data_IF_007267374787
#
_entry.id   IF_007267374787
#
_cell.length_a   1.000
_cell.length_b   1.000
_cell.length_c   1.000
_cell.angle_alpha   90.00
_cell.angle_beta   90.00
_cell.angle_gamma   90.00
#
_symmetry.space_group_name_H-M   'P 1'
#
loop_
_entity.id
_entity.type
_entity.pdbx_description
1 polymer ?
#
# COMPACT_ATOMS: atom_id res chain seq x y z
N UNK A 1 -7.11 39.51 25.77
CA UNK A 1 -6.51 38.36 26.95
C UNK A 1 -7.31 37.13 26.31
N UNK A 2 -7.12 36.30 25.50
CA UNK A 2 -7.78 35.44 25.57
C UNK A 2 -6.71 34.31 24.79
N UNK A 3 -6.69 33.43 25.42
CA UNK A 3 -5.57 31.87 25.45
C UNK A 3 -6.64 31.20 24.74
N UNK A 4 -6.15 30.60 23.54
CA UNK A 4 -6.47 29.81 22.66
C UNK A 4 -5.64 28.17 23.60
N UNK A 5 -6.59 27.34 23.76
CA UNK A 5 -5.95 25.89 24.14
C UNK A 5 -6.13 24.98 22.80
N UNK A 6 -5.48 24.68 22.02
CA UNK A 6 -5.04 23.67 20.82
C UNK A 6 -4.62 22.85 21.52
N UNK A 7 -5.49 21.54 21.76
CA UNK A 7 -5.10 20.30 22.73
C UNK A 7 -4.60 19.44 21.74
N UNK A 8 -3.49 18.47 21.78
CA UNK A 8 -2.69 17.49 20.67
C UNK A 8 -3.70 16.15 21.51
N UNK A 9 -4.20 15.44 20.48
CA UNK A 9 -4.49 14.41 19.97
C UNK A 9 -3.38 13.28 19.03
N UNK A 10 -2.34 12.92 19.98
CA UNK A 10 -1.20 12.68 19.09
C UNK A 10 -0.50 11.46 20.12
N UNK A 11 -0.95 10.31 19.73
CA UNK A 11 -0.48 9.34 21.05
C UNK A 11 0.15 8.00 19.78
N UNK A 12 1.68 8.24 19.36
CA UNK A 12 2.20 7.78 18.72
C UNK A 12 2.11 6.41 18.95
N UNK A 13 2.29 5.77 17.80
CA UNK A 13 2.13 4.00 17.63
C UNK A 13 3.69 3.01 18.29
N UNK A 14 4.65 4.12 19.05
CA UNK A 14 5.60 3.72 19.84
C UNK A 14 5.15 2.85 21.07
N UNK A 15 4.19 3.57 21.64
CA UNK A 15 3.60 3.10 23.26
C UNK A 15 2.45 1.51 23.03
N UNK A 16 2.43 1.28 21.85
CA UNK A 16 1.22 0.41 21.56
C UNK A 16 1.82 -1.49 21.76
N UNK A 17 3.57 -1.14 21.86
CA UNK A 17 4.08 -2.29 21.79
C UNK A 17 5.11 -2.46 23.23
N UNK A 18 4.78 -1.91 24.45
CA UNK A 18 5.96 -1.99 25.12
C UNK A 18 4.69 -2.28 26.29
N UNK A 19 3.57 -2.24 26.59
CA UNK A 19 3.13 -3.11 27.48
C UNK A 19 2.12 -4.09 27.79
N UNK A 20 2.53 -5.62 27.61
CA UNK A 20 2.30 -6.76 28.12
C UNK A 20 2.29 -6.95 29.82
N UNK A 21 1.01 -6.17 30.45
CA UNK A 21 0.33 -6.56 31.64
C UNK A 21 -0.75 -6.27 32.06
N UNK A 22 -2.10 -6.85 32.46
CA UNK A 22 -2.68 -6.97 33.28
C UNK A 22 -3.35 -5.56 33.44
N UNK A 23 -4.45 -4.88 33.32
CA UNK A 23 -5.17 -4.09 34.21
C UNK A 23 -6.38 -3.85 33.56
N UNK A 24 -7.11 -3.98 34.50
CA UNK A 24 -8.91 -4.32 34.20
C UNK A 24 -9.90 -2.80 33.54
N UNK A 25 -10.40 -2.88 33.46
CA UNK A 25 -11.27 -1.61 32.97
C UNK A 25 -11.62 -0.58 33.69
N UNK A 26 -10.79 0.71 33.06
CA UNK A 26 -11.83 2.27 33.78
C UNK A 26 -11.78 3.12 32.75
N UNK A 27 -12.89 3.23 32.59
CA UNK A 27 -13.49 3.91 30.93
C UNK A 27 -13.11 5.59 31.62
N UNK A 28 -12.18 6.39 30.99
CA UNK A 28 -12.32 7.72 31.40
C UNK A 28 -12.71 8.78 30.35
N UNK A 29 -14.29 8.85 30.71
CA UNK A 29 -14.32 10.00 29.68
C UNK A 29 -13.75 10.75 29.72
N UNK A 30 -13.03 11.71 28.34
CA UNK A 30 -12.81 13.03 27.38
C UNK A 30 -13.25 12.71 26.49
N UNK A 31 -14.22 14.12 26.87
CA UNK A 31 -14.59 14.43 25.11
C UNK A 31 -13.67 15.07 24.21
N UNK A 32 -14.32 14.57 23.12
CA UNK A 32 -13.71 15.71 21.79
C UNK A 32 -14.02 14.65 21.11
N UNK A 33 -15.24 14.71 20.02
CA UNK A 33 -14.46 14.06 18.50
C UNK A 33 -15.20 12.60 18.09
N UNK A 34 -16.45 12.39 18.25
CA UNK A 34 -17.35 11.08 18.24
C UNK A 34 -16.89 10.65 16.70
N UNK A 35 -15.42 10.28 16.56
CA UNK A 35 -15.40 9.19 15.38
C UNK A 35 -16.24 7.95 15.76
N UNK A 36 -17.01 7.15 14.90
CA UNK A 36 -18.08 6.18 15.16
C UNK A 36 -16.86 5.11 15.95
N UNK A 37 -17.15 5.00 17.06
CA UNK A 37 -15.87 3.90 18.30
C UNK A 37 -16.31 2.62 17.66
N UNK A 38 -15.53 2.20 16.23
CA UNK A 38 -15.22 0.71 16.83
C UNK A 38 -14.82 -0.03 18.12
N UNK A 39 -15.06 -1.22 18.21
CA UNK A 39 -14.36 -2.12 19.21
C UNK A 39 -12.84 -2.45 18.45
N UNK A 40 -12.25 -2.47 18.85
CA UNK A 40 -10.82 -3.00 18.25
C UNK A 40 -11.07 -4.04 18.83
N UNK A 41 -10.56 -5.30 17.93
CA UNK A 41 -10.62 -6.78 18.13
C UNK A 41 -8.88 -6.86 18.23
N UNK A 42 -8.80 -8.36 19.13
CA UNK A 42 -7.26 -8.03 19.65
C UNK A 42 -7.44 -9.99 19.68
N UNK A 43 -5.96 -10.04 19.57
CA UNK A 43 -5.56 -11.26 19.77
C UNK A 43 -4.33 -11.70 20.75
N UNK A 44 -4.26 -12.51 21.23
CA UNK A 44 -3.31 -13.16 22.48
C UNK A 44 -2.08 -13.93 21.94
N UNK A 45 -1.93 -13.68 20.21
CA UNK A 45 -0.97 -13.94 19.51
C UNK A 45 -0.05 -13.11 19.07
N UNK A 46 1.22 -13.56 19.45
CA UNK A 46 2.37 -12.56 19.20
C UNK A 46 2.81 -12.79 17.62
N UNK A 47 2.56 -11.08 17.18
CA UNK A 47 3.26 -11.02 15.98
C UNK A 47 4.79 -12.02 15.51
N UNK A 48 4.46 -12.36 15.00
CA UNK A 48 6.25 -13.04 13.77
C UNK A 48 6.72 -11.77 13.35
N UNK A 49 8.07 -12.10 13.39
CA UNK A 49 8.90 -11.30 12.52
C UNK A 49 9.88 -11.66 11.56
N UNK A 50 9.53 -12.05 10.23
CA UNK A 50 10.02 -12.73 9.07
C UNK A 50 11.16 -11.72 8.49
N UNK A 51 12.01 -11.90 8.53
CA UNK A 51 13.11 -11.65 7.26
C UNK A 51 13.41 -11.82 5.85
N UNK A 52 13.49 -11.36 4.58
CA UNK A 52 13.45 -11.53 3.45
C UNK A 52 14.50 -12.78 3.54
N UNK A 53 15.42 -12.63 4.27
CA UNK A 53 16.79 -13.76 3.93
C UNK A 53 16.00 -15.08 4.26
N UNK A 54 15.29 -15.21 5.32
CA UNK A 54 14.43 -16.19 5.79
C UNK A 54 13.48 -17.64 5.18
N UNK A 55 12.93 -16.28 4.43
CA UNK A 55 12.30 -16.73 3.47
C UNK A 55 12.30 -16.24 1.46
N UNK A 56 13.49 -16.34 1.53
CA UNK A 56 14.12 -15.36 0.27
C UNK A 56 13.71 -16.44 -1.42
N UNK A 57 13.24 -17.78 -1.16
CA UNK A 57 12.61 -18.73 -2.36
C UNK A 57 11.08 -18.10 -2.31
N UNK A 58 10.65 -17.93 -1.28
CA UNK A 58 9.19 -17.84 -1.42
C UNK A 58 8.65 -15.98 -2.02
N UNK A 59 10.05 -15.46 -1.14
CA UNK A 59 9.94 -13.48 -1.87
C UNK A 59 9.84 -14.02 -3.21
N UNK A 60 10.65 -14.56 -3.75
CA UNK A 60 10.95 -14.23 -5.29
C UNK A 60 9.59 -14.68 -6.18
N UNK A 61 8.42 -16.13 -4.96
CA UNK A 61 7.86 -16.59 -5.70
C UNK A 61 6.72 -15.64 -5.51
N UNK A 62 6.47 -14.70 -4.46
CA UNK A 62 5.21 -13.63 -4.22
C UNK A 62 5.62 -12.55 -4.76
N UNK A 63 7.19 -12.13 -5.23
CA UNK A 63 7.36 -11.14 -6.30
C UNK A 63 6.43 -11.31 -7.82
N UNK A 64 7.24 -12.44 -8.43
CA UNK A 64 6.62 -12.70 -9.70
C UNK A 64 5.24 -12.99 -9.27
N UNK A 65 4.21 -13.02 -8.42
CA UNK A 65 3.00 -13.07 -8.26
C UNK A 65 2.56 -12.01 -8.22
N UNK A 66 3.14 -10.65 -7.48
CA UNK A 66 2.97 -9.19 -7.54
C UNK A 66 2.75 -8.72 -8.76
N UNK A 67 3.71 -8.80 -9.40
CA UNK A 67 4.05 -8.72 -11.04
C UNK A 67 2.76 -8.97 -12.04
N UNK A 68 2.66 -9.95 -11.98
CA UNK A 68 1.59 -10.49 -12.61
C UNK A 68 0.51 -10.17 -12.38
N UNK A 69 0.40 -9.95 -11.11
CA UNK A 69 -1.22 -9.25 -10.80
C UNK A 69 -1.40 -7.81 -11.18
N UNK A 70 -0.39 -6.98 -11.53
CA UNK A 70 0.04 -5.68 -11.71
C UNK A 70 -0.49 -5.64 -13.13
N UNK A 71 0.61 -6.14 -13.63
CA UNK A 71 0.30 -6.33 -14.86
C UNK A 71 -1.26 -6.96 -15.70
N UNK A 72 -1.79 -8.48 -15.22
CA UNK A 72 -3.09 -8.42 -15.37
C UNK A 72 -4.69 -6.75 -14.96
N UNK A 73 -4.09 -6.55 -13.98
CA UNK A 73 -4.34 -5.37 -13.85
C UNK A 73 -4.91 -4.05 -14.46
N UNK A 74 -3.60 -3.56 -14.60
CA UNK A 74 -3.42 -2.57 -16.04
C UNK A 74 -3.94 -3.39 -17.40
N UNK A 75 -3.63 -4.15 -17.75
CA UNK A 75 -3.93 -4.84 -19.20
C UNK A 75 -5.83 -4.68 -19.37
N UNK A 76 -6.22 -5.03 -18.03
CA UNK A 76 -8.03 -5.23 -18.00
C UNK A 76 -8.32 -4.05 -17.99
N UNK A 77 -7.68 -3.16 -17.35
CA UNK A 77 -8.20 -1.63 -17.33
C UNK A 77 -7.84 -1.04 -18.92
N UNK A 78 -6.92 -1.03 -19.32
CA UNK A 78 -6.61 -0.28 -20.42
C UNK A 78 -6.93 -0.87 -21.47
N UNK A 79 -7.60 -2.55 -21.51
CA UNK A 79 -8.73 -2.44 -22.52
C UNK A 79 -9.64 -1.57 -23.46
N UNK A 80 -10.38 -1.45 -21.82
CA UNK A 80 -11.73 -0.70 -21.82
C UNK A 80 -11.56 1.33 -21.92
N UNK A 81 -10.29 1.45 -21.41
CA UNK A 81 -10.06 2.51 -21.92
C UNK A 81 -8.51 2.78 -22.19
N UNK A 82 -8.11 2.74 -23.76
CA UNK A 82 -6.97 2.88 -24.13
C UNK A 82 -6.53 3.77 -24.18
N UNK A 83 -7.23 5.13 -24.31
CA UNK A 83 -6.39 6.26 -24.15
C UNK A 83 -6.29 6.90 -22.45
N UNK A 84 -6.16 6.29 -21.34
CA UNK A 84 -6.51 6.59 -20.11
C UNK A 84 -4.61 6.36 -20.14
N UNK A 85 -4.78 7.11 -18.74
CA UNK A 85 -3.59 7.11 -17.78
C UNK A 85 -4.07 6.23 -16.40
N UNK A 86 -3.54 4.61 -16.57
CA UNK A 86 -3.88 3.96 -15.65
C UNK A 86 -2.57 3.68 -14.45
N UNK A 87 -2.96 3.63 -13.05
CA UNK A 87 -1.87 3.59 -11.96
C UNK A 87 -2.69 2.02 -11.05
N UNK A 88 -2.09 1.40 -10.78
CA UNK A 88 -1.73 0.67 -9.78
C UNK A 88 -1.07 0.07 -8.54
N UNK A 89 -1.53 -0.29 -7.64
CA UNK A 89 -0.64 -1.03 -6.37
C UNK A 89 -0.78 -2.80 -6.34
N UNK A 90 -0.33 -3.25 -6.92
CA UNK A 90 -0.22 -4.40 -6.64
C UNK A 90 0.26 -5.35 -5.71
N UNK A 91 1.31 -4.70 -4.99
CA UNK A 91 1.42 -4.92 -3.60
C UNK A 91 -0.15 -4.56 -2.51
N UNK A 92 -0.80 -3.38 -2.98
CA UNK A 92 -1.48 -3.38 -1.77
C UNK A 92 -3.01 -3.85 -1.83
N UNK A 93 -3.11 -4.65 -3.14
CA UNK A 93 -3.80 -5.34 -3.04
C UNK A 93 -3.50 -7.03 -3.15
N UNK A 94 -2.30 -7.58 -3.14
CA UNK A 94 -1.83 -9.05 -2.88
C UNK A 94 -1.85 -8.80 -1.28
N UNK A 95 -1.52 -7.59 -0.76
CA UNK A 95 -1.75 -7.98 1.11
C UNK A 95 -2.90 -8.18 1.48
N UNK A 96 -4.24 -7.28 0.81
CA UNK A 96 -5.08 -7.48 0.95
C UNK A 96 -5.74 -9.24 0.79
N UNK A 97 -5.77 -9.66 -0.36
CA UNK A 97 -5.71 -11.08 -0.64
C UNK A 97 -4.93 -12.29 0.31
N UNK A 98 -4.19 -11.52 0.63
CA UNK A 98 -3.13 -12.43 1.69
C UNK A 98 -4.20 -12.63 3.21
N UNK A 99 -4.29 -11.78 3.32
CA UNK A 99 -5.46 -11.21 4.60
C UNK A 99 -6.65 -12.03 4.56
N UNK A 100 -7.29 -11.97 3.70
CA UNK A 100 -8.53 -12.52 3.05
C UNK A 100 -8.38 -14.11 3.18
N UNK A 101 -7.30 -14.70 2.51
CA UNK A 101 -7.11 -15.89 2.10
C UNK A 101 -7.03 -16.81 3.56
N UNK A 102 -6.35 -16.02 4.96
CA UNK A 102 -6.47 -16.91 5.98
C UNK A 102 -7.46 -16.75 6.67
N UNK A 103 -9.17 -16.34 5.77
CA UNK A 103 -10.31 -16.66 6.10
C UNK A 103 -10.68 -17.21 5.32
N UNK A 104 -10.27 -17.96 3.99
CA UNK A 104 -10.93 -18.72 2.98
C UNK A 104 -10.85 -20.33 3.31
N UNK A 105 -11.33 -21.01 2.81
CA UNK A 105 -11.87 -21.96 2.80
C UNK A 105 -12.48 -22.84 1.61
N UNK A 106 -11.67 -24.02 1.33
CA UNK A 106 -11.85 -25.40 0.63
C UNK A 106 -11.29 -24.72 -1.54
N UNK A 107 -12.51 -24.63 -2.28
CA UNK A 107 -12.05 -24.60 -3.40
C UNK A 107 -11.61 -22.44 -3.70
N UNK A 108 -12.14 -21.79 -2.73
CA UNK A 108 -11.65 -20.52 -2.37
C UNK A 108 -9.84 -19.88 -2.01
N UNK A 109 -9.80 -21.04 -1.54
CA UNK A 109 -8.53 -21.15 -1.03
C UNK A 109 -7.41 -21.20 -2.20
N UNK A 110 -7.72 -22.30 -3.06
CA UNK A 110 -6.86 -22.30 -4.25
C UNK A 110 -6.93 -20.99 -5.09
N UNK A 111 -7.83 -20.10 -5.31
CA UNK A 111 -7.86 -19.36 -5.43
C UNK A 111 -6.91 -18.30 -5.57
N UNK A 112 -7.27 -17.56 -4.11
CA UNK A 112 -6.03 -16.78 -3.56
C UNK A 112 -4.25 -17.34 -3.52
N UNK A 113 -4.31 -18.90 -3.27
CA UNK A 113 -2.88 -19.24 -3.36
C UNK A 113 -2.29 -18.82 -5.23
N UNK A 114 -3.35 -19.35 -5.91
CA UNK A 114 -3.03 -18.84 -7.18
C UNK A 114 -2.35 -17.73 -7.85
N UNK A 115 -3.28 -16.46 -6.86
CA UNK A 115 -2.70 -15.21 -7.44
C UNK A 115 -1.91 -14.54 -6.26
N UNK A 116 -1.11 -15.44 -5.09
CA UNK A 116 -0.39 -14.94 -4.62
C UNK A 116 1.09 -15.68 -4.55
N UNK A 117 0.66 -16.40 -5.71
CA UNK A 117 1.92 -17.81 -5.99
C UNK A 117 2.62 -18.49 -5.22
N UNK A 118 1.86 -18.36 -3.61
CA UNK A 118 1.98 -19.31 -2.62
C UNK A 118 1.06 -19.51 -2.01
N UNK A 119 1.19 -21.00 -1.25
CA UNK A 119 0.12 -21.58 0.00
C UNK A 119 0.39 -21.28 1.56
N UNK A 120 -0.63 -21.76 2.20
CA UNK A 120 -0.64 -21.75 3.47
C UNK A 120 0.68 -20.78 3.69
N UNK A 121 1.62 -21.29 5.07
CA UNK A 121 2.30 -20.69 5.76
C UNK A 121 2.95 -20.47 4.85
N UNK A 122 3.88 -20.73 3.99
CA UNK A 122 4.98 -20.19 3.06
C UNK A 122 3.96 -18.59 2.31
N UNK A 123 2.78 -18.86 1.93
CA UNK A 123 1.96 -17.29 1.61
C UNK A 123 2.33 -16.58 2.55
N UNK A 124 1.50 -16.55 3.74
CA UNK A 124 1.72 -15.54 4.83
C UNK A 124 3.26 -15.24 5.12
N UNK A 125 4.05 -15.89 5.27
CA UNK A 125 5.36 -15.62 6.09
C UNK A 125 5.96 -14.52 4.65
N UNK A 126 6.02 -15.17 3.65
CA UNK A 126 6.47 -14.41 2.40
C UNK A 126 5.96 -13.01 2.46
N UNK A 127 4.47 -12.87 2.25
CA UNK A 127 4.00 -11.63 2.21
C UNK A 127 4.34 -10.54 3.64
N UNK A 128 4.06 -11.52 4.73
CA UNK A 128 4.62 -10.91 6.00
C UNK A 128 6.14 -10.35 5.77
N UNK A 129 7.25 -10.69 5.17
CA UNK A 129 8.20 -10.63 5.31
C UNK A 129 8.47 -9.04 4.32
N UNK A 130 7.60 -9.34 2.47
CA UNK A 130 7.29 -7.92 2.33
C UNK A 130 7.26 -6.87 2.64
N UNK A 131 6.11 -6.78 3.41
CA UNK A 131 5.30 -6.11 4.01
C UNK A 131 6.50 -4.82 5.31
N UNK A 132 7.32 -6.53 5.95
CA UNK A 132 7.95 -5.77 6.85
C UNK A 132 9.34 -5.02 6.29
N UNK A 133 9.40 -5.63 5.10
CA UNK A 133 10.92 -5.21 4.60
C UNK A 133 10.65 -3.70 3.83
N UNK A 134 9.50 -3.36 3.80
CA UNK A 134 9.01 -1.75 3.68
C UNK A 134 8.51 -1.06 5.13
N UNK A 135 8.26 -1.82 6.08
CA UNK A 135 8.12 -0.55 7.49
C UNK A 135 9.20 -0.28 7.59
N UNK A 136 10.46 -0.65 7.38
CA UNK A 136 11.81 0.05 7.58
C UNK A 136 12.03 1.64 7.31
N UNK A 137 10.93 1.78 6.14
CA UNK A 137 10.69 3.29 5.63
C UNK A 137 9.58 3.96 6.17
N UNK A 138 8.61 3.39 7.16
CA UNK A 138 7.90 3.79 7.77
C UNK A 138 8.04 4.87 8.55
N UNK A 139 7.31 6.24 8.66
CA UNK A 139 7.66 7.35 9.12
C UNK A 139 6.06 7.96 9.34
N UNK A 140 6.05 9.30 9.78
CA UNK A 140 5.27 9.98 10.89
C UNK A 140 4.62 10.85 9.88
N UNK A 141 2.90 10.56 9.86
CA UNK A 141 2.24 11.35 8.53
C UNK A 141 1.74 12.69 8.72
N UNK A 142 1.99 13.25 9.85
CA UNK A 142 1.70 14.28 10.52
C UNK A 142 2.38 15.46 10.06
N UNK A 143 2.01 16.49 9.38
CA UNK A 143 2.96 17.53 8.60
C UNK A 143 3.21 17.28 7.17
N UNK A 144 3.06 15.88 6.59
CA UNK A 144 3.67 15.90 5.49
C UNK A 144 2.53 16.52 4.41
N UNK A 145 3.95 16.85 3.60
CA UNK A 145 3.78 17.78 2.19
C UNK A 145 3.79 17.29 1.59
N UNK A 146 2.78 17.25 0.13
CA UNK A 146 2.73 16.68 -0.71
C UNK A 146 3.61 17.10 -1.98
N UNK A 147 3.98 18.70 -1.72
CA UNK A 147 4.04 19.07 -2.57
C UNK A 147 5.95 19.23 -2.48
N UNK A 148 6.52 19.03 -1.15
CA UNK A 148 7.70 19.06 -0.57
C UNK A 148 8.33 17.04 -0.49
N UNK A 149 9.41 17.50 -1.44
CA UNK A 149 9.62 16.24 -1.18
C UNK A 149 10.71 15.85 0.24
N UNK A 150 10.38 14.06 0.47
CA UNK A 150 11.42 14.77 1.94
C UNK A 150 12.58 13.75 1.79
N UNK A 151 13.63 14.50 2.65
CA UNK A 151 14.42 13.77 2.77
C UNK A 151 14.66 12.42 2.91
N UNK A 152 14.74 11.80 3.46
CA UNK A 152 14.48 10.07 3.51
C UNK A 152 13.17 9.57 3.07
N UNK A 153 13.10 8.50 2.57
CA UNK A 153 12.29 7.63 1.52
C UNK A 153 10.92 7.41 2.65
N UNK A 154 10.12 7.49 2.31
CA UNK A 154 8.66 7.27 2.97
C UNK A 154 8.10 5.99 2.19
N UNK A 155 7.43 5.34 2.93
CA UNK A 155 6.60 4.28 2.63
C UNK A 155 5.88 4.02 3.73
N UNK A 156 4.51 4.61 3.70
CA UNK A 156 3.62 4.09 5.13
C UNK A 156 2.49 3.02 4.29
N UNK A 157 2.91 1.57 5.12
CA UNK A 157 1.89 0.65 4.09
C UNK A 157 0.78 -0.03 5.41
N UNK A 158 -0.40 0.26 5.39
CA UNK A 158 -1.23 -0.13 6.61
C UNK A 158 -2.62 -0.48 6.32
N UNK A 159 -2.78 -1.62 7.57
CA UNK A 159 -3.60 -2.54 6.64
C UNK A 159 -5.03 -2.76 7.57
N UNK A 160 -6.35 -2.65 7.08
CA UNK A 160 -7.70 -2.69 7.96
C UNK A 160 -8.27 -3.57 7.71
N UNK A 161 -9.09 -4.04 8.84
CA UNK A 161 -10.25 -5.53 8.21
C UNK A 161 -11.11 -4.53 9.45
N UNK A 162 -12.10 -4.43 8.76
CA UNK A 162 -13.41 -3.83 9.41
C UNK A 162 -14.24 -4.41 9.58
N UNK A 163 -15.04 -5.44 10.22
CA UNK A 163 -15.99 -6.19 10.41
C UNK A 163 -17.93 -5.71 10.75
N UNK A 164 -18.28 -6.01 10.39
CA UNK A 164 -20.14 -5.30 11.17
C UNK A 164 -20.20 -5.96 12.63
N UNK A 165 -20.56 -5.29 13.16
CA UNK A 165 -21.08 -5.78 14.31
C UNK A 165 -22.89 -6.56 13.94
N UNK A 166 -22.95 -7.48 13.67
CA UNK A 166 -23.77 -7.96 13.05
C UNK A 166 -23.75 -9.85 14.10
N UNK A 167 -25.25 -9.99 14.61
CA UNK A 167 -25.62 -11.43 15.80
C UNK A 167 -25.13 -12.67 15.21
N UNK A 168 -25.43 -12.25 13.61
CA UNK A 168 -25.46 -13.90 12.49
C UNK A 168 -24.03 -14.11 11.64
N UNK A 169 -22.96 -12.84 11.73
CA UNK A 169 -22.07 -13.01 11.46
C UNK A 169 -21.04 -13.13 12.70
N UNK A 170 -20.39 -13.83 12.55
CA UNK A 170 -18.35 -14.05 13.96
C UNK A 170 -17.55 -14.22 12.76
N UNK A 171 -16.54 -13.58 13.35
CA UNK A 171 -15.43 -14.11 12.59
C UNK A 171 -14.26 -15.06 13.74
N UNK A 172 -13.91 -15.80 13.07
CA UNK A 172 -13.37 -17.04 14.36
C UNK A 172 -12.00 -16.42 14.75
N UNK A 173 -12.15 -16.81 15.79
CA UNK A 173 -10.78 -16.71 16.56
C UNK A 173 -9.57 -17.07 15.60
N UNK A 174 -9.90 -18.02 15.13
CA UNK A 174 -8.46 -18.69 14.80
C UNK A 174 -8.06 -17.48 13.35
N UNK A 175 -8.73 -17.02 12.82
CA UNK A 175 -8.48 -15.81 11.66
C UNK A 175 -7.80 -14.93 12.33
N UNK A 176 -8.49 -14.13 13.20
CA UNK A 176 -7.99 -13.00 14.09
C UNK A 176 -6.21 -13.29 14.46
N UNK A 177 -6.26 -14.29 14.40
CA UNK A 177 -5.20 -15.24 14.80
C UNK A 177 -3.97 -15.13 14.28
N UNK A 178 -4.34 -15.24 13.13
CA UNK A 178 -3.35 -15.80 11.83
C UNK A 178 -3.29 -14.01 11.14
N UNK A 179 -4.11 -13.53 11.17
CA UNK A 179 -4.00 -11.91 10.57
C UNK A 179 -2.80 -11.11 11.30
N UNK A 180 -3.03 -11.32 12.87
CA UNK A 180 -2.69 -10.58 13.54
C UNK A 180 -1.12 -11.08 13.99
N UNK A 181 -0.91 -12.26 13.40
CA UNK A 181 0.34 -13.22 13.82
C UNK A 181 1.46 -12.70 12.76
N UNK A 182 0.85 -12.63 11.19
CA UNK A 182 1.76 -12.44 10.07
C UNK A 182 1.54 -11.01 9.53
N UNK A 183 0.70 -10.30 9.79
CA UNK A 183 0.21 -9.02 9.26
C UNK A 183 0.25 -7.87 10.29
N UNK A 184 0.59 -6.54 9.79
CA UNK A 184 0.56 -4.91 10.94
C UNK A 184 -0.88 -4.82 10.18
N UNK A 185 -2.27 -5.22 11.13
CA UNK A 185 -3.58 -5.03 10.41
C UNK A 185 -4.10 -4.34 11.94
N UNK A 186 -4.98 -2.95 11.84
CA UNK A 186 -6.19 -3.20 12.59
C UNK A 186 -7.52 -3.78 12.44
N UNK A 187 -8.00 -4.37 13.44
CA UNK A 187 -9.12 -5.07 13.22
C UNK A 187 -10.03 -4.17 14.46
N UNK A 188 -10.94 -3.88 13.25
CA UNK A 188 -12.15 -3.51 13.97
C UNK A 188 -13.01 -3.69 14.14
N UNK A 189 -14.64 -3.67 14.70
CA UNK A 189 -16.03 -3.97 14.50
C UNK A 189 -16.59 -2.86 14.59
N UNK A 190 -17.77 -2.49 14.11
CA UNK A 190 -18.44 -1.72 13.87
C UNK A 190 -19.96 -1.79 13.48
N UNK A 191 -21.12 -0.92 14.24
CA UNK A 191 -22.46 -1.50 13.24
C UNK A 191 -22.14 -1.26 11.94
N UNK A 192 -23.00 -1.74 11.07
CA UNK A 192 -23.31 -1.53 9.09
C UNK A 192 -23.02 0.05 9.12
N UNK A 193 -23.80 0.81 9.77
CA UNK A 193 -23.89 2.04 9.42
C UNK A 193 -22.98 2.81 10.11
N UNK A 194 -22.39 2.78 10.00
CA UNK A 194 -21.11 3.50 10.85
C UNK A 194 -19.73 3.00 9.52
N UNK A 195 -20.02 1.74 9.17
CA UNK A 195 -18.89 1.33 8.06
C UNK A 195 -18.18 2.33 7.50
N UNK A 196 -19.00 2.74 6.60
CA UNK A 196 -18.58 4.13 5.51
C UNK A 196 -17.75 4.68 6.25
N UNK A 197 -18.46 5.59 6.88
CA UNK A 197 -17.80 6.80 7.61
C UNK A 197 -15.98 6.62 8.58
N UNK A 198 -16.09 4.90 9.14
CA UNK A 198 -15.07 4.55 9.22
C UNK A 198 -14.05 4.06 8.49
N UNK A 199 -14.29 3.67 7.42
CA UNK A 199 -13.67 3.08 6.33
C UNK A 199 -12.85 4.66 5.36
N UNK A 200 -13.86 5.48 5.42
CA UNK A 200 -13.24 6.94 4.68
C UNK A 200 -11.91 7.58 5.77
N UNK A 201 -12.22 7.75 7.49
CA UNK A 201 -11.88 8.06 8.03
C UNK A 201 -10.57 7.39 8.29
N UNK A 202 -10.22 6.35 8.46
CA UNK A 202 -9.38 5.11 8.19
C UNK A 202 -8.14 5.42 6.93
N UNK A 203 -8.74 5.47 5.86
CA UNK A 203 -8.20 5.99 4.52
C UNK A 203 -7.25 7.17 4.49
N UNK A 204 -7.99 8.45 4.93
CA UNK A 204 -7.75 9.74 5.18
C UNK A 204 -6.55 9.82 6.19
N UNK A 205 -6.67 9.56 7.20
CA UNK A 205 -5.42 8.80 8.01
C UNK A 205 -4.59 8.67 7.64
N UNK A 206 -4.44 7.02 7.19
CA UNK A 206 -3.40 6.27 6.62
C UNK A 206 -2.60 7.37 4.80
N UNK A 207 -3.58 7.87 4.61
CA UNK A 207 -2.94 8.63 3.25
C UNK A 207 -2.43 10.18 3.05
N UNK A 208 -2.19 10.09 4.33
CA UNK A 208 -2.20 12.07 4.60
C UNK A 208 -2.72 12.55 4.49
N UNK A 209 -4.32 12.26 4.47
CA UNK A 209 -5.59 13.47 3.61
C UNK A 209 -5.60 13.47 2.38
N UNK A 210 -4.99 12.54 1.57
CA UNK A 210 -4.51 12.39 0.25
C UNK A 210 -6.00 11.86 -0.16
N UNK A 211 -6.54 10.91 0.46
CA UNK A 211 -7.18 10.34 -0.25
C UNK A 211 -8.52 10.16 1.37
N UNK A 212 -9.63 11.04 0.99
CA UNK A 212 -10.09 11.33 2.21
C UNK A 212 -11.32 10.72 1.91
N UNK A 213 -11.61 9.81 1.19
CA UNK A 213 -12.98 9.00 0.59
C UNK A 213 -12.09 7.25 0.33
N UNK A 214 -12.44 6.57 0.75
CA UNK A 214 -12.19 5.30 0.69
C UNK A 214 -12.67 4.54 -0.80
N UNK A 215 -13.63 5.53 -1.48
CA UNK A 215 -14.32 4.55 -2.34
C UNK A 215 -15.15 3.74 -2.46
N UNK A 216 -15.40 3.01 -1.34
CA UNK A 216 -15.58 1.43 -0.78
C UNK A 216 -17.49 1.69 -0.87
N UNK A 217 -18.05 1.03 -1.31
CA UNK A 217 -19.31 0.80 -0.74
C UNK A 217 -19.54 0.11 -0.20
N UNK A 218 -20.53 0.68 0.98
CA UNK A 218 -21.27 -0.29 1.98
C UNK A 218 -22.56 -0.33 1.68
N UNK A 219 -23.09 -1.81 2.03
CA UNK A 219 -24.41 -2.32 1.75
C UNK A 219 -24.91 -2.71 3.11
N UNK A 220 -26.10 -2.50 3.59
CA UNK A 220 -26.61 -4.02 4.73
C UNK A 220 -26.44 -5.15 4.92
N UNK A 221 -26.18 -5.82 3.34
CA UNK A 221 -25.03 -7.15 3.26
C UNK A 221 -23.47 -7.06 3.50
N UNK A 222 -23.25 -5.80 3.53
CA UNK A 222 -21.72 -5.75 3.63
C UNK A 222 -21.34 -6.25 5.30
N UNK A 223 -20.13 -7.52 5.20
CA UNK A 223 -20.28 -8.23 6.69
C UNK A 223 -18.68 -7.81 6.84
N UNK A 224 -17.82 -7.79 5.90
CA UNK A 224 -16.50 -7.54 6.16
C UNK A 224 -15.93 -6.89 5.33
N UNK A 225 -14.94 -6.11 5.27
CA UNK A 225 -14.32 -5.42 4.14
C UNK A 225 -12.81 -5.02 5.29
N UNK A 226 -12.08 -5.90 3.48
CA UNK A 226 -10.24 -5.05 4.25
C UNK A 226 -9.82 -4.37 3.08
N UNK A 227 -8.87 -3.45 3.66
CA UNK A 227 -8.37 -2.50 3.08
C UNK A 227 -6.87 -2.09 3.57
N UNK A 228 -6.24 -1.36 2.32
CA UNK A 228 -5.05 -1.70 2.09
C UNK A 228 -4.66 0.37 1.93
N UNK A 229 -3.90 0.76 2.31
CA UNK A 229 -3.28 2.64 2.24
C UNK A 229 -1.69 2.27 2.16
N UNK A 230 -1.37 2.77 1.24
CA UNK A 230 0.29 2.84 0.74
C UNK A 230 -0.07 4.10 0.12
N UNK A 231 1.06 5.00 1.23
CA UNK A 231 1.94 6.95 0.96
C UNK A 231 3.05 6.42 0.53
N UNK A 232 3.95 6.48 -0.87
CA UNK A 232 5.31 6.36 -1.44
C UNK A 232 5.51 7.96 -1.51
N UNK A 233 6.37 8.30 -0.71
CA UNK A 233 7.05 9.76 -0.98
C UNK A 233 8.60 9.51 -1.31
N UNK A 234 9.63 10.39 -1.59
CA UNK A 234 10.87 10.22 -1.88
C UNK A 234 11.78 11.00 -3.03
N UNK A 235 12.52 11.64 -2.54
CA UNK A 235 13.61 12.71 -3.04
C UNK A 235 14.10 11.61 -4.15
N UNK A 236 14.74 12.13 -5.47
CA UNK A 236 15.56 11.36 -6.79
C UNK A 236 16.81 11.70 -5.99
N UNK A 237 17.73 10.25 -6.22
CA UNK A 237 19.06 10.30 -6.11
C UNK A 237 20.16 11.53 -6.75
N UNK A 238 19.44 11.41 -8.45
CA UNK A 238 19.94 12.58 -9.16
C UNK A 238 18.67 13.06 -9.76
N UNK A 239 18.19 14.34 -8.92
CA UNK A 239 17.35 15.15 -9.40
C UNK A 239 17.44 15.88 -10.90
N UNK A 240 16.19 16.19 -11.50
CA UNK A 240 16.16 16.97 -12.48
C UNK A 240 16.03 18.40 -12.20
N UNK A 241 16.81 19.23 -13.03
CA UNK A 241 17.35 20.79 -12.90
C UNK A 241 16.09 21.26 -13.27
N UNK A 242 15.24 22.32 -12.46
CA UNK A 242 13.89 22.85 -13.01
C UNK A 242 14.89 24.38 -14.10
N UNK A 243 16.02 24.42 -14.31
CA UNK A 243 16.41 24.90 -14.99
C UNK A 243 16.68 24.52 -16.33
N UNK A 244 16.76 23.18 -16.55
CA UNK A 244 16.62 22.30 -17.80
C UNK A 244 15.50 21.94 -18.58
N UNK A 245 14.41 22.31 -17.37
CA UNK A 245 12.85 21.83 -18.22
C UNK A 245 12.68 23.06 -19.41
N UNK A 246 12.16 22.57 -20.69
CA UNK A 246 12.39 22.85 -21.82
C UNK A 246 11.08 23.06 -22.27
N UNK A 247 10.33 23.53 -22.97
CA UNK A 247 8.60 23.77 -23.36
C UNK A 247 8.56 22.81 -24.95
N UNK A 248 8.62 21.77 -25.27
CA UNK A 248 9.15 20.91 -26.44
C UNK A 248 7.53 19.78 -27.53
N UNK A 249 7.84 19.88 -28.32
CA UNK A 249 6.74 19.30 -29.30
C UNK A 249 6.55 17.55 -28.46
N UNK A 250 5.44 17.04 -28.29
CA UNK A 250 5.28 15.84 -27.49
C UNK A 250 4.22 15.34 -28.54
N UNK A 251 4.68 14.53 -29.29
CA UNK A 251 3.36 13.74 -30.06
C UNK A 251 2.61 12.54 -29.36
N UNK A 252 1.40 12.47 -29.19
CA UNK A 252 0.39 11.90 -28.85
C UNK A 252 0.19 10.71 -29.07
N UNK A 253 -0.35 9.02 -29.09
CA UNK A 253 -0.63 7.94 -29.67
C UNK A 253 -1.52 8.31 -30.86
N UNK A 254 -2.24 9.43 -30.99
CA UNK A 254 -3.35 9.36 -32.09
C UNK A 254 -2.60 9.96 -33.28
N UNK A 255 -0.57 10.81 -32.98
CA UNK A 255 0.12 11.16 -34.62
C UNK A 255 -0.15 12.96 -33.76
N UNK A 256 -1.27 13.65 -33.15
CA UNK A 256 -1.40 14.71 -32.69
C UNK A 256 -0.26 15.32 -31.76
N UNK A 257 0.66 16.28 -32.33
CA UNK A 257 1.69 16.86 -31.52
C UNK A 257 0.86 18.21 -30.35
N UNK A 258 1.02 17.85 -29.00
CA UNK A 258 0.84 18.89 -27.82
C UNK A 258 2.31 19.39 -27.65
N UNK A 259 2.18 20.90 -26.53
CA UNK A 259 3.33 21.54 -26.05
C UNK A 259 3.55 20.44 -24.73
N UNK A 260 4.74 20.22 -24.54
CA UNK A 260 4.61 19.95 -22.86
C UNK A 260 5.99 20.50 -22.45
N UNK A 261 6.05 20.39 -20.86
CA UNK A 261 7.32 20.85 -20.29
C UNK A 261 8.37 19.41 -20.23
N UNK A 262 9.19 19.05 -20.83
CA UNK A 262 9.98 18.31 -21.09
C UNK A 262 11.17 18.81 -19.82
N UNK A 263 11.68 17.81 -18.60
CA UNK A 263 12.70 18.10 -18.33
C UNK A 263 14.01 16.88 -18.63
N UNK A 264 15.44 17.80 -18.88
CA UNK A 264 16.33 16.98 -19.09
C UNK A 264 17.51 17.14 -18.31
N UNK A 265 18.27 16.08 -18.36
CA UNK A 265 19.06 15.59 -17.19
C UNK A 265 20.51 15.24 -17.83
N UNK A 266 21.65 14.88 -17.95
CA UNK A 266 22.55 13.65 -18.02
C UNK A 266 22.72 12.84 -16.71
N UNK A 267 22.42 11.91 -16.71
CA UNK A 267 22.75 10.67 -15.74
C UNK A 267 22.95 9.50 -16.35
N UNK A 268 24.29 8.86 -15.47
CA UNK A 268 25.04 7.58 -15.78
C UNK A 268 23.97 6.54 -14.52
N UNK A 269 22.99 6.28 -15.71
CA UNK A 269 21.91 5.64 -14.78
C UNK A 269 22.00 4.02 -15.28
N UNK A 270 21.52 3.20 -14.99
CA UNK A 270 21.16 1.72 -15.53
C UNK A 270 19.84 1.74 -16.18
N UNK A 271 20.52 1.62 -18.04
CA UNK A 271 19.27 1.14 -19.29
C UNK A 271 19.58 -0.57 -19.03
N UNK A 272 18.24 -0.44 -19.91
CA UNK A 272 18.11 -1.66 -20.75
C UNK A 272 17.68 -1.75 -21.81
N UNK A 273 17.92 -2.40 -23.18
CA UNK A 273 16.87 -2.89 -24.52
C UNK A 273 16.67 -3.93 -24.99
N UNK A 274 15.58 -4.48 -25.05
CA UNK A 274 15.13 -5.52 -25.34
C UNK A 274 14.50 -5.68 -26.65
N UNK A 275 13.94 -6.43 -27.31
CA UNK A 275 12.81 -6.54 -28.34
C UNK A 275 11.67 -6.21 -27.88
N UNK A 276 10.75 -5.09 -28.22
CA UNK A 276 9.82 -4.37 -28.18
C UNK A 276 9.54 -3.35 -27.41
N UNK A 277 10.75 -2.81 -26.37
CA UNK A 277 10.98 -1.69 -25.44
C UNK A 277 12.49 -1.29 -25.09
N UNK A 278 12.79 -0.39 -24.50
CA UNK A 278 13.95 0.02 -23.56
C UNK A 278 13.51 0.54 -22.46
N UNK A 279 14.52 0.61 -21.75
CA UNK A 279 14.01 0.44 -20.00
C UNK A 279 15.13 1.26 -19.17
N UNK A 280 14.92 2.40 -18.37
CA UNK A 280 15.76 2.83 -17.69
C UNK A 280 15.89 3.40 -16.15
N UNK A 281 16.48 3.17 -15.10
CA UNK A 281 16.29 2.59 -13.26
C UNK A 281 16.57 4.59 -13.07
N UNK A 282 15.58 4.77 -12.31
CA UNK A 282 15.95 5.88 -11.58
C UNK A 282 15.86 5.70 -9.81
N UNK A 283 17.07 5.86 -9.51
CA UNK A 283 17.02 5.47 -8.14
C UNK A 283 16.71 6.77 -7.02
N UNK A 284 16.06 5.98 -6.04
CA UNK A 284 15.46 7.12 -5.18
C UNK A 284 16.66 7.06 -4.08
N UNK A 285 16.63 9.00 -3.59
CA UNK A 285 17.99 8.92 -2.87
C UNK A 285 17.78 8.17 -1.33
N UNK A 286 19.02 8.00 -0.93
CA UNK A 286 19.36 7.29 0.28
C UNK A 286 18.86 7.76 1.36
N UNK A 287 18.34 7.57 2.37
CA UNK A 287 18.49 8.75 4.01
C UNK A 287 19.64 8.71 4.24
N UNK A 288 19.37 9.38 5.79
CA UNK A 288 21.12 10.18 6.54
C UNK A 288 21.76 8.77 7.00
N UNK A 289 21.24 7.68 6.85
CA UNK A 289 22.35 6.24 7.40
C UNK A 289 23.27 5.71 6.72
N UNK A 290 23.48 6.10 5.26
CA UNK A 290 24.27 6.36 4.26
C UNK A 290 24.15 5.18 3.69
N UNK A 291 23.23 4.24 3.80
CA UNK A 291 22.51 2.98 2.64
C UNK A 291 22.05 3.33 1.72
N UNK A 292 22.36 2.91 0.37
CA UNK A 292 21.72 2.78 -0.63
C UNK A 292 20.28 2.64 -0.50
N UNK A 293 18.99 2.98 -1.35
CA UNK A 293 17.98 3.29 -1.02
C UNK A 293 17.85 1.83 -2.32
N UNK A 294 16.94 0.67 -1.54
CA UNK A 294 16.74 -0.22 -2.65
C UNK A 294 15.48 0.08 -3.75
N UNK A 295 15.22 1.30 -3.12
CA UNK A 295 13.70 1.88 -3.85
C UNK A 295 14.19 2.86 -5.17
N UNK A 296 13.67 2.09 -6.25
CA UNK A 296 13.93 2.80 -7.80
C UNK A 296 12.13 2.93 -8.27
N UNK A 297 12.11 3.49 -9.72
CA UNK A 297 11.27 4.21 -10.22
C UNK A 297 11.97 3.30 -11.83
N UNK A 298 11.19 2.32 -12.32
CA UNK A 298 12.19 1.72 -13.86
C UNK A 298 10.75 2.29 -14.72
N UNK A 299 11.29 3.03 -15.44
CA UNK A 299 10.66 3.69 -16.90
C UNK A 299 10.64 2.97 -18.10
N UNK A 300 10.02 2.62 -18.35
CA UNK A 300 9.61 1.23 -19.62
C UNK A 300 8.99 1.99 -20.84
N UNK A 301 9.60 1.90 -21.88
CA UNK A 301 9.34 3.12 -23.19
C UNK A 301 9.00 1.88 -24.27
N UNK A 302 7.91 1.33 -24.64
CA UNK A 302 7.59 0.43 -25.54
C UNK A 302 8.13 0.89 -27.21
N UNK A 303 8.79 0.15 -27.84
CA UNK A 303 8.31 0.27 -29.17
C UNK A 303 7.06 1.22 -29.77
N UNK A 304 7.27 1.76 -30.75
CA UNK A 304 6.56 2.17 -31.14
C UNK A 304 5.50 1.83 -32.14
N UNK A 305 4.19 1.93 -31.85
CA UNK A 305 3.04 1.44 -31.89
C UNK A 305 2.71 0.03 -30.93
N UNK A 306 3.69 -0.09 -29.92
CA UNK A 306 3.07 -0.81 -29.04
C UNK A 306 2.65 -0.18 -27.73
N UNK A 307 0.87 -0.83 -27.67
CA UNK A 307 0.76 -0.47 -26.54
C UNK A 307 1.25 -0.95 -25.06
N UNK A 308 1.54 -0.09 -24.15
CA UNK A 308 1.93 -0.71 -22.61
C UNK A 308 1.10 -1.96 -21.92
N UNK A 309 -0.62 -2.30 -22.63
CA UNK A 309 -1.65 -3.47 -22.66
C UNK A 309 -0.55 -4.38 -23.19
N UNK A 310 0.05 -4.35 -24.15
CA UNK A 310 0.65 -5.61 -25.09
C UNK A 310 2.16 -6.30 -24.26
N UNK A 311 2.15 -5.73 -23.40
CA UNK A 311 3.30 -5.79 -22.46
C UNK A 311 3.26 -7.46 -21.24
N UNK A 312 3.73 -8.14 -21.58
CA UNK A 312 3.34 -9.16 -20.75
C UNK A 312 4.34 -9.01 -19.29
N UNK A 313 3.60 -10.26 -18.89
CA UNK A 313 4.10 -10.45 -17.05
C UNK A 313 5.84 -10.56 -17.15
N UNK A 314 5.96 -11.15 -18.39
CA UNK A 314 7.68 -11.58 -18.31
C UNK A 314 8.36 -9.99 -18.75
N UNK A 315 8.05 -8.79 -18.85
CA UNK A 315 8.43 -7.65 -19.38
C UNK A 315 8.66 -7.32 -17.77
N UNK A 316 7.88 -7.70 -16.64
CA UNK A 316 7.99 -6.76 -15.43
C UNK A 316 9.34 -7.49 -14.48
#
# INVERSE_FOLDING_TARGET
>A
MSMSASDHCGLARRQVLALGALVPAAVALLGGCSLASGTQLTSKVTREKVSLSDVASQVTKAATACNQLGSKLLTHYLKENSAATAMASPLSLALVLAILADGATDASTQGYDALLGLSGEDRDRAWSAIQSSLNRYDGELKGFDPDKAPDKPLVHLANHVLIADDKKFKVKQTYLDAVLRWFSTEIEQVGVDSMKENLDAWASRNTAGLIPNSGIKVTQDTRLVVQNALLFAASWDSPFKAEGTEQEDFTLAGGKTVKADLMHGTHSIPHATRKGWAAVRLAYASGEDGRDSDLALDVVLPDAGTLPSAMDAGTW
#
